data_IF_992157514008
#
_entry.id   IF_992157514008
#
_cell.length_a   1.000
_cell.length_b   1.000
_cell.length_c   1.000
_cell.angle_alpha   90.00
_cell.angle_beta   90.00
_cell.angle_gamma   90.00
#
_symmetry.space_group_name_H-M   'P 1'
#
loop_
_entity.id
_entity.type
_entity.pdbx_description
1 polymer ?
#
# COMPACT_ATOMS: atom_id res chain seq x y z
N UNK A 1 -15.91 11.35 9.77
CA UNK A 1 -16.45 10.00 8.92
C UNK A 1 -17.88 9.21 9.60
N UNK A 2 -18.87 9.57 8.42
CA UNK A 2 -20.15 8.99 8.36
C UNK A 2 -20.09 7.75 8.73
N UNK A 3 -21.73 7.25 8.84
CA UNK A 3 -21.28 5.49 9.45
C UNK A 3 -20.61 4.93 8.29
N UNK A 4 -21.43 4.97 6.80
CA UNK A 4 -20.69 4.27 6.01
C UNK A 4 -19.33 4.66 5.64
N UNK A 5 -18.95 5.48 5.55
CA UNK A 5 -17.32 5.72 5.58
C UNK A 5 -16.45 4.91 6.78
N UNK A 6 -17.13 4.96 7.66
CA UNK A 6 -16.26 4.02 9.07
C UNK A 6 -16.90 2.52 8.88
N UNK A 7 -17.66 1.92 8.26
CA UNK A 7 -17.79 0.61 7.85
C UNK A 7 -16.96 0.65 6.48
N UNK A 8 -16.56 1.22 5.76
CA UNK A 8 -15.76 1.24 4.70
C UNK A 8 -14.04 1.70 4.94
N UNK A 9 -14.09 1.95 6.51
CA UNK A 9 -12.53 1.88 6.76
C UNK A 9 -12.21 0.91 7.13
N UNK A 10 -13.20 0.08 8.48
CA UNK A 10 -12.85 -1.17 8.89
C UNK A 10 -13.24 -1.99 8.19
N UNK A 11 -13.27 -2.04 6.87
CA UNK A 11 -13.60 -3.25 5.54
C UNK A 11 -12.06 -2.98 5.02
N UNK A 12 -10.86 -2.21 5.11
CA UNK A 12 -10.32 -1.50 4.35
C UNK A 12 -8.96 -1.78 5.33
N UNK A 13 -9.09 -1.80 6.30
CA UNK A 13 -8.46 -1.95 7.55
C UNK A 13 -7.54 -3.58 7.54
N UNK A 14 -9.51 -4.44 7.76
CA UNK A 14 -9.33 -5.15 7.67
C UNK A 14 -8.70 -6.23 6.43
N UNK A 15 -8.57 -5.42 5.01
CA UNK A 15 -7.99 -6.16 4.23
C UNK A 15 -6.68 -5.54 4.05
N UNK A 16 -6.07 -4.65 4.89
CA UNK A 16 -5.03 -4.31 4.78
C UNK A 16 -4.35 -5.70 5.88
N UNK A 17 -4.72 -6.24 7.18
CA UNK A 17 -4.50 -7.15 7.35
C UNK A 17 -4.20 -8.58 6.72
N UNK A 18 -5.51 -8.46 6.29
CA UNK A 18 -5.16 -10.06 4.77
C UNK A 18 -4.27 -9.65 4.08
N UNK A 19 -4.20 -8.78 3.31
CA UNK A 19 -3.05 -8.42 2.13
C UNK A 19 -1.85 -8.76 3.39
N UNK A 20 -1.50 -8.47 4.04
CA UNK A 20 -0.19 -8.45 5.05
C UNK A 20 0.11 -9.84 5.40
N UNK A 21 -1.04 -10.36 5.73
CA UNK A 21 -0.87 -11.92 6.38
C UNK A 21 -0.50 -12.87 5.14
N UNK A 22 -1.00 -12.44 3.88
CA UNK A 22 -0.72 -13.21 2.76
C UNK A 22 0.19 -13.11 1.88
N UNK A 23 1.14 -11.92 1.89
CA UNK A 23 2.17 -11.38 1.64
C UNK A 23 3.53 -12.20 2.42
N UNK A 24 4.66 -12.65 1.02
CA UNK A 24 5.67 -12.96 1.35
C UNK A 24 6.97 -12.60 2.50
N UNK A 25 6.37 -11.26 2.65
CA UNK A 25 7.18 -10.23 3.15
C UNK A 25 6.11 -9.21 4.07
N UNK A 26 5.97 -9.27 5.58
CA UNK A 26 5.30 -8.72 6.00
C UNK A 26 5.77 -7.68 6.87
N UNK A 27 4.94 -6.64 6.98
CA UNK A 27 5.46 -5.45 8.03
C UNK A 27 4.72 -5.76 8.99
N UNK A 28 5.61 -4.72 9.86
CA UNK A 28 4.39 -4.34 11.77
C UNK A 28 3.42 -3.89 11.26
N UNK A 29 2.17 -4.10 11.41
CA UNK A 29 0.76 -2.95 10.81
C UNK A 29 0.48 -2.83 12.67
N UNK A 30 0.09 -1.49 12.72
CA UNK A 30 -0.01 -0.71 13.99
C UNK A 30 -1.25 0.02 13.82
N UNK A 31 -2.54 -0.21 14.37
CA UNK A 31 -3.88 0.82 14.20
C UNK A 31 -3.61 2.06 15.35
N UNK A 32 -3.23 2.86 15.28
CA UNK A 32 -2.99 4.17 16.20
C UNK A 32 -4.00 4.69 16.68
N UNK A 33 -4.73 5.71 17.43
CA UNK A 33 -5.77 6.28 17.87
C UNK A 33 -7.32 5.30 17.65
N UNK A 34 -7.44 4.01 17.98
CA UNK A 34 -7.97 3.10 17.50
C UNK A 34 -9.23 3.47 18.72
N UNK A 35 -10.16 4.58 18.60
CA UNK A 35 -11.27 4.68 19.24
C UNK A 35 -12.25 4.68 18.62
N UNK A 36 -13.52 5.45 19.90
CA UNK A 36 -14.55 6.05 19.05
C UNK A 36 -15.64 4.76 19.02
N UNK A 37 -16.49 5.67 17.60
CA UNK A 37 -17.04 4.95 17.15
C UNK A 37 -16.39 3.33 15.94
N UNK A 38 -15.51 3.72 15.76
CA UNK A 38 -14.25 2.77 14.79
C UNK A 38 -13.66 1.82 15.36
N UNK A 39 -13.35 1.41 16.77
CA UNK A 39 -13.10 0.59 17.67
C UNK A 39 -14.34 -0.13 18.28
N UNK A 40 -15.62 1.01 18.70
CA UNK A 40 -16.96 0.46 18.62
C UNK A 40 -17.77 -0.63 17.52
N UNK A 41 -17.21 -0.23 16.77
CA UNK A 41 -17.91 -1.74 15.13
C UNK A 41 -17.06 -2.56 15.47
N UNK A 42 -15.61 -2.40 15.68
CA UNK A 42 -14.90 -3.80 15.58
C UNK A 42 -15.18 -4.53 16.88
N UNK A 43 -15.51 -4.14 18.14
CA UNK A 43 -15.34 -4.50 19.25
C UNK A 43 -16.53 -5.09 19.29
N UNK A 44 -17.74 -4.78 18.22
CA UNK A 44 -19.21 -5.50 18.05
C UNK A 44 -19.30 -5.98 16.98
N UNK A 45 -19.54 -5.06 15.61
CA UNK A 45 -19.84 -6.03 14.63
C UNK A 45 -18.92 -6.65 13.94
N UNK A 46 -17.84 -6.51 14.59
CA UNK A 46 -17.01 -7.58 13.45
C UNK A 46 -16.05 -8.92 14.61
N UNK A 47 -17.03 -8.55 15.84
CA UNK A 47 -16.40 -9.51 17.22
C UNK A 47 -15.19 -9.43 17.78
N UNK A 48 -14.51 -8.23 17.70
CA UNK A 48 -12.79 -8.05 18.30
C UNK A 48 -12.26 -9.45 17.09
N UNK A 49 -12.02 -9.65 16.19
CA UNK A 49 -11.84 -10.69 15.35
C UNK A 49 -10.06 -9.96 15.15
N UNK A 50 -9.96 -8.55 15.54
CA UNK A 50 -8.50 -8.14 15.11
C UNK A 50 -7.55 -8.79 16.85
N UNK A 51 -8.56 -8.74 17.71
CA UNK A 51 -7.36 -9.66 18.45
C UNK A 51 -6.88 -11.06 18.57
N UNK A 52 -7.41 -11.40 17.11
CA UNK A 52 -6.81 -12.52 16.65
C UNK A 52 -5.53 -12.51 15.68
N UNK A 53 -5.57 -11.16 15.02
CA UNK A 53 -4.65 -11.24 14.25
C UNK A 53 -3.00 -11.18 14.71
N UNK A 54 -2.11 -11.84 13.97
CA UNK A 54 -1.07 -11.81 14.22
C UNK A 54 0.18 -10.82 13.28
N UNK A 55 1.14 -10.09 14.05
CA UNK A 55 1.56 -9.49 13.86
C UNK A 55 0.36 -7.83 13.45
N UNK A 56 -0.20 -7.91 14.27
CA UNK A 56 -1.05 -6.16 14.68
C UNK A 56 -1.18 -5.56 15.81
N UNK A 57 -1.11 -4.48 15.76
CA UNK A 57 -0.75 -4.02 17.35
C UNK A 57 -2.23 -3.02 17.11
N UNK A 58 -2.88 -2.38 17.95
CA UNK A 58 -3.63 -1.59 17.68
C UNK A 58 -3.30 -0.63 19.60
N UNK A 59 -3.40 1.09 19.30
CA UNK A 59 -3.34 1.44 20.57
C UNK A 59 -4.41 2.58 20.45
N UNK A 60 -4.71 3.20 21.58
CA UNK A 60 -5.38 4.36 21.99
C UNK A 60 -4.59 5.88 21.69
N UNK A 61 -3.19 5.83 22.01
CA UNK A 61 -2.53 7.07 21.40
C UNK A 61 -2.53 7.43 19.95
N UNK A 62 -1.78 8.35 19.72
CA UNK A 62 -1.82 8.98 18.41
C UNK A 62 -0.94 8.07 17.89
N UNK A 63 -0.40 8.59 16.52
CA UNK A 63 0.94 8.32 15.71
C UNK A 63 2.12 8.45 15.88
N UNK A 64 2.19 9.85 16.74
CA UNK A 64 3.67 9.85 17.17
C UNK A 64 4.10 8.97 18.28
N UNK A 65 3.24 8.88 19.73
CA UNK A 65 3.36 8.06 20.43
C UNK A 65 3.64 6.28 20.44
N UNK A 66 2.70 6.23 18.92
CA UNK A 66 2.41 4.94 18.31
C UNK A 66 4.10 4.98 17.81
N UNK A 67 4.36 5.63 17.11
CA UNK A 67 5.73 5.46 16.33
C UNK A 67 7.05 5.80 17.57
N UNK A 68 6.82 6.10 18.24
CA UNK A 68 8.44 6.25 19.06
C UNK A 68 8.18 4.46 19.81
N UNK A 69 7.12 4.01 20.44
CA UNK A 69 7.10 2.78 20.44
C UNK A 69 7.24 1.86 19.47
N UNK A 70 6.97 2.18 18.79
CA UNK A 70 7.26 1.59 17.25
C UNK A 70 8.97 0.94 16.99
N UNK A 71 9.32 2.03 17.32
CA UNK A 71 11.24 1.95 17.62
C UNK A 71 12.15 0.68 18.67
N UNK A 72 11.06 0.51 19.87
CA UNK A 72 11.35 -0.32 20.53
C UNK A 72 11.42 -2.20 20.27
N UNK A 73 10.05 -2.25 19.36
CA UNK A 73 9.81 -3.68 18.82
C UNK A 73 10.36 -3.67 17.49
N UNK A 74 10.50 -2.83 16.84
CA UNK A 74 11.60 -3.15 15.88
C UNK A 74 12.93 -3.63 15.75
N UNK A 75 13.56 -2.83 16.89
CA UNK A 75 14.54 -2.73 17.47
C UNK A 75 15.32 -3.57 18.64
N UNK A 76 14.31 -4.64 19.05
CA UNK A 76 14.21 -5.54 19.94
C UNK A 76 14.43 -7.12 18.98
N UNK A 77 14.79 -8.27 19.76
CA UNK A 77 15.14 -9.52 18.91
C UNK A 77 13.80 -10.46 18.53
N UNK A 78 12.38 -10.14 18.77
CA UNK A 78 11.27 -10.44 18.16
C UNK A 78 10.68 -9.30 16.75
N UNK A 79 11.53 -8.21 16.79
CA UNK A 79 11.47 -7.01 15.74
C UNK A 79 11.11 -7.64 13.92
N UNK A 80 11.82 -9.20 13.68
CA UNK A 80 11.36 -9.85 12.65
C UNK A 80 12.91 -10.03 11.62
N UNK A 81 13.23 -10.25 11.05
CA UNK A 81 14.03 -10.48 9.98
C UNK A 81 13.92 -9.51 8.90
N UNK A 82 15.03 -9.39 8.39
CA UNK A 82 15.71 -8.18 7.42
C UNK A 82 15.75 -9.50 6.67
N UNK A 83 14.55 -9.16 5.21
CA UNK A 83 14.51 -9.96 3.99
C UNK A 83 13.93 -9.39 3.13
N UNK A 84 13.49 -9.57 1.27
CA UNK A 84 13.41 -8.95 0.67
C UNK A 84 14.31 -8.15 0.36
N UNK A 85 13.53 -6.88 0.35
CA UNK A 85 14.34 -5.56 -0.08
C UNK A 85 15.52 -5.18 1.12
N UNK A 86 15.26 -5.69 1.85
CA UNK A 86 16.26 -5.30 3.25
C UNK A 86 17.36 -6.13 3.63
N UNK A 87 17.38 -7.80 2.48
CA UNK A 87 18.03 -8.88 2.50
C UNK A 87 19.58 -8.23 2.54
N UNK A 88 20.20 -7.09 2.04
CA UNK A 88 21.88 -6.53 2.34
C UNK A 88 21.99 -6.25 4.14
N UNK A 89 21.17 -5.90 4.83
CA UNK A 89 21.21 -5.87 5.89
C UNK A 89 21.31 -6.85 6.93
N UNK A 90 20.94 -8.21 6.65
CA UNK A 90 20.75 -9.85 7.58
C UNK A 90 21.96 -9.76 7.88
N UNK A 91 22.98 -9.12 7.82
CA UNK A 91 24.43 -9.74 8.55
C UNK A 91 24.98 -8.63 9.72
N UNK A 92 24.44 -7.40 9.48
CA UNK A 92 24.85 -6.48 9.97
C UNK A 92 24.54 -6.63 11.82
N UNK A 93 26.00 -6.40 12.45
CA UNK A 93 25.57 -6.46 13.99
C UNK A 93 26.56 -5.38 14.38
N UNK A 94 26.79 -5.33 16.06
CA UNK A 94 27.28 -4.52 16.66
C UNK A 94 27.11 -2.68 16.35
N UNK A 95 27.90 -1.72 16.32
CA UNK A 95 28.11 -0.55 15.83
C UNK A 95 27.23 -0.28 14.83
N UNK A 96 27.55 -1.09 13.45
CA UNK A 96 26.93 -0.63 12.03
C UNK A 96 25.16 -0.99 12.00
N UNK A 97 24.83 -1.92 12.98
CA UNK A 97 23.34 -2.54 12.92
C UNK A 97 22.80 -1.39 13.85
N UNK A 98 23.33 -0.74 14.65
CA UNK A 98 23.13 0.31 15.69
C UNK A 98 23.18 1.69 15.34
N UNK A 99 23.95 2.09 13.94
CA UNK A 99 23.27 3.08 13.22
C UNK A 99 22.48 3.19 12.42
N UNK A 100 22.21 1.71 11.78
CA UNK A 100 20.68 1.42 11.22
C UNK A 100 19.56 1.52 11.81
N UNK A 101 19.24 1.23 13.01
CA UNK A 101 18.41 1.61 13.67
C UNK A 101 18.21 3.20 14.06
N UNK A 102 18.98 3.70 14.08
CA UNK A 102 19.05 5.53 14.48
C UNK A 102 18.94 5.88 13.14
N UNK A 103 19.77 5.57 11.99
CA UNK A 103 18.90 5.98 10.69
C UNK A 103 17.03 5.59 9.97
N UNK A 104 16.70 5.44 11.18
CA UNK A 104 15.24 4.99 11.34
C UNK A 104 14.36 6.30 11.08
N UNK A 105 12.94 6.27 10.13
CA UNK A 105 12.70 7.67 10.23
C UNK A 105 11.11 7.55 10.76
N UNK A 106 10.51 8.62 11.05
CA UNK A 106 8.76 8.70 10.43
C UNK A 106 8.35 9.16 9.89
N UNK A 107 7.47 8.72 8.56
CA UNK A 107 6.89 9.85 6.99
C UNK A 107 5.76 9.60 7.31
N UNK A 108 4.50 9.71 7.31
CA UNK A 108 2.92 10.69 6.97
C UNK A 108 3.22 10.64 5.51
N UNK A 109 2.74 9.50 5.36
CA UNK A 109 2.23 9.43 3.51
C UNK A 109 1.04 10.74 3.46
N UNK A 110 1.34 11.13 2.67
CA UNK A 110 -0.09 12.56 1.95
C UNK A 110 0.25 12.94 0.62
N UNK A 111 -1.20 12.67 -0.10
CA UNK A 111 -0.93 12.92 -1.96
C UNK A 111 -0.55 14.59 -2.11
N UNK A 112 -0.56 15.39 -0.80
CA UNK A 112 0.06 16.71 -1.00
C UNK A 112 1.09 16.99 -0.48
N UNK A 113 2.21 15.73 -0.12
CA UNK A 113 3.36 16.48 0.22
C UNK A 113 4.35 16.88 -1.02
N UNK A 114 5.15 17.47 -0.72
CA UNK A 114 6.25 18.08 -1.93
C UNK A 114 7.09 16.94 -2.87
N UNK A 115 7.56 16.07 -1.46
CA UNK A 115 8.71 15.16 -1.83
C UNK A 115 8.16 13.76 -2.10
N UNK A 116 8.56 12.81 -3.49
CA UNK A 116 8.22 11.50 -3.35
C UNK A 116 8.77 10.43 -2.42
N UNK A 117 8.29 9.36 -1.80
CA UNK A 117 9.03 8.39 -0.98
C UNK A 117 9.77 7.68 -2.18
N UNK A 118 10.75 7.62 -1.90
CA UNK A 118 12.07 6.89 -3.05
C UNK A 118 12.06 5.23 -2.78
N UNK A 119 12.07 5.36 -1.09
CA UNK A 119 12.42 4.45 -0.93
C UNK A 119 11.92 3.47 0.40
N UNK A 120 11.79 2.77 0.56
CA UNK A 120 11.54 2.28 2.23
C UNK A 120 12.65 1.93 2.95
N UNK A 121 12.78 1.95 4.04
CA UNK A 121 13.84 1.76 5.09
C UNK A 121 13.82 1.05 6.50
N UNK A 122 14.76 0.08 6.74
CA UNK A 122 14.54 -0.36 7.99
C UNK A 122 14.50 0.64 8.88
N UNK A 123 13.35 -0.38 10.34
CA UNK A 123 13.42 0.52 12.02
C UNK A 123 13.02 1.74 11.36
N UNK A 124 11.83 2.16 10.11
CA UNK A 124 11.62 3.41 9.88
C UNK A 124 9.91 2.85 9.75
N UNK A 125 8.98 3.86 10.56
CA UNK A 125 7.60 4.15 10.67
C UNK A 125 6.83 4.91 9.45
N UNK A 126 5.75 4.05 8.53
CA UNK A 126 5.55 4.91 7.60
C UNK A 126 3.89 4.98 7.72
N UNK A 127 3.16 6.02 8.23
CA UNK A 127 2.22 6.89 8.66
C UNK A 127 1.08 6.93 7.08
N UNK A 128 -0.33 5.55 7.27
CA UNK A 128 -1.23 6.32 6.44
C UNK A 128 -2.43 6.88 7.25
N UNK A 129 -3.12 7.51 6.58
CA UNK A 129 -4.35 8.19 6.99
C UNK A 129 -5.45 7.29 6.93
N UNK A 130 -5.80 6.75 8.05
CA UNK A 130 -7.08 5.86 8.16
C UNK A 130 -8.38 7.08 8.36
N UNK A 131 -8.90 7.17 6.92
CA UNK A 131 -9.64 8.14 6.43
C UNK A 131 -10.83 8.02 5.18
N UNK A 132 -12.10 8.28 5.06
CA UNK A 132 -12.51 7.69 4.41
C UNK A 132 -13.43 8.86 3.72
N UNK A 133 -13.42 9.61 2.76
CA UNK A 133 -13.94 11.06 2.76
C UNK A 133 -14.17 11.67 1.18
N UNK A 134 -13.41 10.44 0.46
CA UNK A 134 -13.51 11.43 -0.85
C UNK A 134 -12.78 12.12 -1.53
N UNK A 135 -11.97 12.29 -0.75
CA UNK A 135 -11.23 13.21 -0.42
C UNK A 135 -12.02 14.79 -0.68
N UNK A 136 -12.75 14.80 0.24
CA UNK A 136 -13.57 16.23 0.61
C UNK A 136 -12.64 16.86 1.16
N UNK A 137 -11.85 16.45 2.55
CA UNK A 137 -11.23 17.27 3.35
C UNK A 137 -9.55 17.34 2.73
N UNK A 138 -9.57 17.59 1.49
CA UNK A 138 -8.27 18.33 0.97
C UNK A 138 -7.01 18.59 2.02
N UNK A 139 -5.77 17.87 1.75
CA UNK A 139 -4.88 18.07 2.96
C UNK A 139 -4.64 18.26 4.24
N UNK A 140 -5.96 17.29 4.80
CA UNK A 140 -6.26 17.00 6.10
C UNK A 140 -5.29 16.28 6.81
N UNK A 141 -4.56 15.17 6.55
CA UNK A 141 -3.59 14.30 6.76
C UNK A 141 -2.21 15.35 6.71
N UNK A 142 -2.00 15.72 5.29
CA UNK A 142 -0.61 16.73 5.32
C UNK A 142 -0.81 17.28 6.40
N UNK A 143 -1.68 18.02 6.62
CA UNK A 143 -1.50 19.44 7.20
C UNK A 143 -1.45 18.95 9.07
N UNK A 144 -2.42 18.28 9.67
CA UNK A 144 -1.82 17.15 10.71
C UNK A 144 -0.64 16.70 11.15
N UNK A 145 -0.02 16.32 10.14
CA UNK A 145 1.53 15.99 9.82
C UNK A 145 2.49 16.93 9.96
N UNK A 146 2.20 18.19 8.97
CA UNK A 146 3.21 19.16 9.38
C UNK A 146 3.24 19.73 10.50
N UNK A 147 1.77 19.72 11.31
CA UNK A 147 1.74 20.47 12.24
C UNK A 147 2.43 19.86 13.25
N UNK A 148 2.21 18.76 13.42
CA UNK A 148 3.24 17.67 13.92
C UNK A 148 4.58 17.46 14.00
N UNK A 149 4.93 18.49 13.31
CA UNK A 149 6.34 18.18 12.74
C UNK A 149 7.44 16.70 11.71
N UNK A 150 6.24 16.49 11.53
CA UNK A 150 6.67 14.94 10.90
C UNK A 150 6.94 14.82 9.61
N UNK A 151 8.27 14.28 9.03
CA UNK A 151 8.18 14.15 7.50
C UNK A 151 7.15 13.53 6.85
N UNK A 152 7.00 14.98 5.91
CA UNK A 152 5.36 13.92 4.72
C UNK A 152 6.37 13.47 3.71
N UNK A 153 5.56 12.59 2.70
CA UNK A 153 5.88 12.05 1.47
C UNK A 153 4.54 11.89 0.68
N UNK A 154 4.89 11.88 -0.64
CA UNK A 154 3.91 11.04 -1.49
C UNK A 154 4.31 9.90 -1.85
N UNK A 155 3.49 9.07 -2.40
CA UNK A 155 3.92 7.75 -3.05
C UNK A 155 4.55 8.00 -4.56
N UNK A 156 4.96 7.83 -5.17
CA UNK A 156 5.89 8.16 -6.60
C UNK A 156 4.87 7.87 -7.77
N UNK A 157 3.52 7.38 -7.92
CA UNK A 157 2.54 7.01 -8.77
C UNK A 157 2.49 8.16 -9.63
N UNK A 158 2.88 9.45 -9.98
CA UNK A 158 3.17 10.13 -10.97
C UNK A 158 4.33 9.61 -12.08
N UNK A 159 5.43 9.38 -11.33
CA UNK A 159 6.18 8.69 -12.53
C UNK A 159 6.26 7.55 -13.56
N UNK A 160 5.47 6.73 -12.35
CA UNK A 160 5.24 5.31 -13.22
C UNK A 160 3.64 5.03 -13.55
N UNK A 161 2.78 5.65 -13.35
CA UNK A 161 1.27 5.43 -14.00
C UNK A 161 0.84 6.54 -14.43
N UNK A 162 0.51 7.01 -16.14
CA UNK A 162 -0.66 7.13 -16.17
C UNK A 162 -2.10 7.10 -15.66
N UNK A 163 -2.52 7.39 -14.79
CA UNK A 163 -3.71 7.32 -13.90
C UNK A 163 -4.89 7.99 -14.52
N UNK A 164 -6.29 7.80 -15.49
CA UNK A 164 -7.30 8.78 -15.72
C UNK A 164 -7.77 9.16 -14.87
N UNK A 165 -7.78 9.03 -13.41
CA UNK A 165 -8.15 9.28 -12.03
C UNK A 165 -7.16 10.16 -10.99
N UNK A 166 -7.95 11.02 -10.05
CA UNK A 166 -7.04 11.66 -8.86
C UNK A 166 -5.94 10.83 -8.29
N UNK A 167 -5.24 11.17 -8.12
CA UNK A 167 -3.30 10.42 -7.15
C UNK A 167 -4.15 9.65 -5.96
N UNK A 168 -5.22 9.99 -5.57
CA UNK A 168 -5.42 9.88 -3.77
C UNK A 168 -6.03 8.62 -4.13
N UNK A 169 -5.47 7.95 -2.95
CA UNK A 169 -5.50 5.90 -2.75
C UNK A 169 -6.06 5.86 -1.60
N UNK A 170 -7.06 4.68 -1.65
CA UNK A 170 -7.70 4.04 -0.87
C UNK A 170 -6.32 4.02 0.44
N UNK A 171 -6.87 3.97 1.63
CA UNK A 171 -6.08 3.46 2.94
C UNK A 171 -5.28 2.00 2.25
N UNK A 172 -6.37 1.06 2.32
CA UNK A 172 -5.76 -0.53 1.73
C UNK A 172 -4.85 -0.68 0.72
N UNK A 173 -5.22 0.18 -0.42
CA UNK A 173 -4.29 0.24 -1.48
C UNK A 173 -2.80 1.05 -1.57
N UNK A 174 -2.64 1.66 -0.50
CA UNK A 174 -1.61 2.08 -0.37
C UNK A 174 -0.67 1.59 0.86
N UNK A 175 -1.52 0.64 1.80
CA UNK A 175 -0.83 -0.61 2.53
C UNK A 175 -0.32 -1.85 1.57
N UNK A 176 -1.51 -2.43 0.34
CA UNK A 176 -1.10 -3.20 -0.56
C UNK A 176 0.29 -3.01 -1.29
N UNK A 177 0.43 -1.67 -1.61
CA UNK A 177 1.29 -1.14 -2.58
C UNK A 177 3.09 -1.18 -2.27
N UNK A 178 2.56 -0.53 -0.53
CA UNK A 178 3.73 -1.06 0.32
C UNK A 178 4.21 -2.05 0.89
N UNK A 179 3.18 -2.91 0.91
CA UNK A 179 3.88 -4.16 1.19
C UNK A 179 3.97 -4.78 -0.08
N UNK A 180 3.59 -4.94 -1.31
CA UNK A 180 4.36 -5.40 -2.53
C UNK A 180 5.78 -4.76 -3.07
N UNK A 181 6.35 -3.49 -2.57
CA UNK A 181 7.16 -2.74 -2.27
C UNK A 181 8.81 -3.61 -1.65
N UNK A 182 8.02 -4.19 -0.56
CA UNK A 182 8.46 -5.01 0.60
C UNK A 182 9.26 -6.13 0.07
N UNK A 183 8.80 -6.64 -1.28
CA UNK A 183 8.53 -7.93 -1.98
C UNK A 183 9.59 -8.10 -2.84
N UNK A 184 9.22 -6.59 -3.86
CA UNK A 184 10.25 -6.76 -4.96
C UNK A 184 11.34 -5.53 -5.15
N UNK A 185 10.82 -4.19 -4.34
CA UNK A 185 11.86 -3.13 -3.82
C UNK A 185 11.92 -2.03 -4.99
N UNK A 186 10.74 -2.44 -6.16
CA UNK A 186 10.58 -1.05 -6.94
C UNK A 186 9.34 -0.69 -6.97
N UNK A 187 8.72 0.42 -6.97
CA UNK A 187 7.37 0.92 -7.01
C UNK A 187 6.80 1.13 -7.76
N UNK A 188 7.41 0.83 -9.82
CA UNK A 188 6.77 0.67 -10.93
C UNK A 188 6.01 -1.06 -10.85
N UNK A 189 6.67 -2.26 -10.36
CA UNK A 189 6.10 -3.33 -9.80
C UNK A 189 5.32 -3.32 -8.87
N UNK A 190 5.59 -2.73 -7.65
CA UNK A 190 4.60 -2.69 -6.63
C UNK A 190 3.28 -2.06 -7.12
N UNK A 191 3.50 -1.16 -7.79
CA UNK A 191 1.90 -0.42 -8.40
C UNK A 191 1.29 -1.79 -9.09
N UNK A 192 2.21 -1.55 -10.38
CA UNK A 192 1.74 -2.96 -11.27
C UNK A 192 1.19 -4.12 -10.71
N UNK A 193 1.23 -4.86 -9.57
CA UNK A 193 0.78 -5.40 -8.36
C UNK A 193 -0.15 -5.40 -7.68
N UNK A 194 -0.25 -4.05 -7.08
CA UNK A 194 -1.24 -3.85 -6.60
C UNK A 194 -2.43 -3.10 -6.84
N UNK A 195 -2.28 -2.66 -7.66
CA UNK A 195 -3.65 -1.30 -8.91
C UNK A 195 -4.36 -2.63 -10.47
N UNK A 196 -5.69 -3.02 -9.71
CA UNK A 196 -6.32 -3.91 -10.88
C UNK A 196 -6.05 -3.03 -12.41
N UNK A 197 -5.87 -3.96 -13.19
CA UNK A 197 -5.40 -3.27 -14.49
C UNK A 197 -6.43 -2.38 -15.27
N UNK A 198 -8.14 -3.11 -14.56
CA UNK A 198 -9.46 -2.28 -14.94
C UNK A 198 -9.24 -0.63 -14.53
N UNK A 199 -8.43 -0.50 -13.47
CA UNK A 199 -8.32 1.17 -13.01
C UNK A 199 -7.16 1.74 -13.70
N UNK A 200 -6.68 1.39 -15.29
CA UNK A 200 -5.98 2.04 -15.76
C UNK A 200 -4.81 2.45 -15.87
N UNK A 201 -3.75 1.00 -14.68
CA UNK A 201 -2.74 1.38 -15.02
C UNK A 201 -2.18 0.84 -16.19
N UNK A 202 -0.96 1.69 -16.82
CA UNK A 202 -0.46 1.81 -18.04
C UNK A 202 1.21 2.31 -17.55
N UNK A 203 2.43 1.25 -17.49
CA UNK A 203 3.57 1.91 -17.58
C UNK A 203 3.45 3.22 -18.10
N UNK A 204 4.24 4.13 -17.38
CA UNK A 204 4.62 5.35 -18.77
C UNK A 204 6.09 4.44 -19.34
N UNK A 205 5.84 4.44 -20.68
CA UNK A 205 7.04 4.27 -21.39
C UNK A 205 6.98 2.56 -22.18
N UNK A 206 5.47 2.03 -21.98
CA UNK A 206 5.16 0.52 -22.83
C UNK A 206 4.60 1.08 -23.81
N UNK A 207 5.12 1.82 -25.15
CA UNK A 207 4.59 1.29 -26.77
C UNK A 207 3.84 0.44 -27.01
N UNK A 208 2.83 0.51 -27.44
CA UNK A 208 1.47 -0.56 -27.46
C UNK A 208 2.65 -1.62 -28.73
N UNK A 209 3.00 -2.56 -28.03
CA UNK A 209 3.36 -3.85 -29.25
C UNK A 209 1.58 -4.83 -28.99
N UNK A 210 0.53 -4.43 -28.36
CA UNK A 210 -0.52 -5.61 -28.27
C UNK A 210 -1.62 -5.60 -29.21
N UNK A 211 -0.85 -4.97 -30.76
CA UNK A 211 -1.77 -4.94 -31.75
C UNK A 211 -1.50 -5.70 -33.00
N UNK A 212 -0.78 -6.98 -32.91
CA UNK A 212 -0.30 -8.20 -33.96
C UNK A 212 -0.65 -9.26 -33.24
N UNK A 213 -1.85 -9.91 -32.97
CA UNK A 213 -2.11 -11.19 -32.86
C UNK A 213 -3.24 -11.56 -32.89
N UNK A 214 -3.79 -11.37 -34.34
CA UNK A 214 -5.37 -11.84 -34.43
C UNK A 214 -5.95 -12.27 -36.13
N UNK A 215 -5.05 -13.35 -36.41
CA UNK A 215 -6.23 -13.61 -37.09
C UNK A 215 -5.40 -14.28 -38.55
N UNK A 216 -4.39 -15.35 -38.79
CA UNK A 216 -4.20 -16.12 -40.15
C UNK A 216 -4.12 -17.33 -39.21
N UNK A 217 -4.46 -18.10 -40.87
CA UNK A 217 -5.26 -19.61 -40.97
C UNK A 217 -6.73 -20.23 -40.45
N UNK A 218 -7.51 -21.20 -41.13
CA UNK A 218 -7.00 -21.53 -42.69
C UNK A 218 -8.21 -22.00 -42.85
N UNK A 219 -9.07 -21.83 -44.21
CA UNK A 219 -9.06 -22.84 -46.03
C UNK A 219 -10.41 -23.83 -45.59
N UNK A 220 -11.03 -23.78 -46.54
CA UNK A 220 -12.13 -24.52 -47.50
C UNK A 220 -12.59 -25.18 -46.37
N UNK A 221 -14.11 -25.68 -47.55
CA UNK A 221 -14.60 -26.06 -48.94
C UNK A 221 -15.17 -26.36 -49.03
N UNK A 222 -16.17 -25.96 -50.03
CA UNK A 222 -17.41 -26.66 -50.82
C UNK A 222 -18.17 -25.94 -52.12
N UNK A 223 -17.62 -25.68 -52.96
CA UNK A 223 -18.59 -25.82 -54.32
C UNK A 223 -19.75 -26.39 -54.17
N UNK A 224 -20.81 -25.58 -55.07
CA UNK A 224 -22.10 -26.24 -55.85
C UNK A 224 -23.01 -25.24 -56.52
N UNK A 225 -23.35 -24.72 -57.68
CA UNK A 225 -22.87 -25.32 -59.02
C UNK A 225 -23.31 -24.23 -59.98
N UNK A 226 -23.12 -24.31 -61.40
CA UNK A 226 -23.79 -23.98 -62.31
C UNK A 226 -24.48 -22.39 -62.59
N UNK A 227 -23.98 -21.86 -63.56
CA UNK A 227 -24.28 -20.75 -64.14
C UNK A 227 -24.85 -21.47 -65.81
N UNK A 228 -26.14 -20.89 -66.32
CA UNK A 228 -26.26 -20.63 -67.74
C UNK A 228 -27.13 -19.37 -67.79
N UNK A 229 -27.14 -18.57 -68.15
CA UNK A 229 -28.12 -17.97 -69.40
C UNK A 229 -27.48 -17.91 -71.01
N UNK A 230 -28.40 -18.12 -71.72
CA UNK A 230 -28.37 -18.12 -73.30
C UNK A 230 -27.28 -17.22 -73.77
#
# INVERSE_FOLDING_TARGET
MHDGERISLASQITRCYSDNKNSTKRAHITIASFQGELRKRFDTVLERNYDSWRGVRVFDEDFLETAEKAKEWMAADEGGAMTGSFSKYADLAGEELQKLKDEGEVVYLSSEADEDLIELKPFSTYIIGGLVDKNREKGICHRRATKAGVRTAKLPIGEYMELQSRKVLATNHVNEIMVKWLECGDWGEAFMKAIPKRKGGRLRGEKDEDEQNGGAASQAESEHGATEPP
#
